data_IF_060465654510
#
_entry.id   IF_060465654510
#
_cell.length_a   1.000
_cell.length_b   1.000
_cell.length_c   1.000
_cell.angle_alpha   90.00
_cell.angle_beta   90.00
_cell.angle_gamma   90.00
#
_symmetry.space_group_name_H-M   'P 1'
#
loop_
_entity.id
_entity.type
_entity.pdbx_description
1 polymer ?
#
# COMPACT_ATOMS: atom_id res chain seq x y z
N UNK A 1 -36.01 4.86 -23.53
CA UNK A 1 -35.84 3.19 -23.28
C UNK A 1 -35.23 2.34 -22.99
N UNK A 2 -34.90 2.28 -21.35
CA UNK A 2 -33.81 1.85 -20.67
C UNK A 2 -33.60 0.52 -20.87
N UNK A 3 -32.52 0.19 -20.63
CA UNK A 3 -32.08 -1.01 -19.34
C UNK A 3 -30.44 -1.56 -19.26
N UNK A 4 -29.73 -0.85 -18.34
CA UNK A 4 -29.02 -1.79 -17.93
C UNK A 4 -28.84 -2.88 -17.69
N UNK A 5 -27.72 -3.58 -17.61
CA UNK A 5 -27.29 -4.65 -16.39
C UNK A 5 -25.88 -5.26 -16.67
N UNK A 6 -25.63 -4.39 -15.70
CA UNK A 6 -24.08 -5.19 -15.31
C UNK A 6 -24.59 -6.33 -14.50
N UNK A 7 -23.57 -7.42 -14.52
CA UNK A 7 -23.61 -8.61 -13.55
C UNK A 7 -22.34 -8.74 -12.23
N UNK A 8 -22.46 -7.50 -11.43
CA UNK A 8 -21.63 -8.24 -10.07
C UNK A 8 -22.07 -9.39 -9.76
N UNK A 9 -21.12 -10.53 -9.37
CA UNK A 9 -21.12 -11.90 -8.64
C UNK A 9 -20.25 -11.89 -7.16
N UNK A 10 -20.74 -12.04 -6.36
CA UNK A 10 -20.16 -11.88 -5.09
C UNK A 10 -19.75 -13.06 -4.77
N UNK A 11 -18.99 -12.98 -3.71
CA UNK A 11 -18.01 -14.25 -3.42
C UNK A 11 -19.09 -15.53 -2.69
N UNK A 12 -18.66 -16.66 -2.77
CA UNK A 12 -18.82 -17.71 -1.63
C UNK A 12 -17.72 -18.32 -1.35
N UNK A 13 -16.52 -18.48 -0.07
CA UNK A 13 -16.03 -19.10 0.84
C UNK A 13 -16.66 -20.54 1.13
N UNK A 14 -16.18 -21.69 0.65
CA UNK A 14 -16.23 -22.94 1.05
C UNK A 14 -15.07 -23.43 1.27
N UNK A 15 -14.59 -23.97 2.39
CA UNK A 15 -13.48 -24.68 3.35
C UNK A 15 -14.08 -26.26 3.04
N UNK A 16 -13.70 -26.95 2.07
CA UNK A 16 -13.87 -28.26 2.93
C UNK A 16 -12.62 -29.60 1.89
N UNK A 17 -11.74 -29.56 3.35
CA UNK A 17 -10.77 -30.51 3.37
C UNK A 17 -11.47 -31.78 4.17
N UNK A 18 -11.48 -33.01 2.93
CA UNK A 18 -12.14 -34.10 3.46
C UNK A 18 -10.51 -34.78 3.83
N UNK A 19 -10.17 -36.04 5.10
CA UNK A 19 -9.12 -36.31 5.19
C UNK A 19 -8.82 -37.77 3.88
N UNK A 20 -7.89 -38.34 4.25
CA UNK A 20 -7.31 -39.44 4.02
C UNK A 20 -6.37 -39.96 4.39
N UNK A 21 -6.45 -41.05 5.43
CA UNK A 21 -5.51 -41.89 6.59
C UNK A 21 -5.11 -42.95 5.88
N UNK A 22 -3.56 -43.46 6.06
CA UNK A 22 -3.08 -44.62 6.33
C UNK A 22 -1.42 -44.69 6.17
N UNK A 23 -1.34 -45.18 7.88
CA UNK A 23 -0.81 -46.39 8.99
C UNK A 23 -0.23 -47.94 7.39
N UNK A 24 0.65 -48.15 7.82
CA UNK A 24 1.20 -48.83 8.67
C UNK A 24 2.13 -49.39 8.34
N UNK A 25 3.74 -49.43 9.19
CA UNK A 25 4.61 -50.55 9.60
C UNK A 25 5.79 -50.12 9.72
N UNK A 26 6.90 -51.04 10.77
CA UNK A 26 6.87 -51.81 11.80
C UNK A 26 8.03 -51.68 12.35
N UNK A 27 8.57 -51.55 14.08
CA UNK A 27 9.65 -52.38 14.91
C UNK A 27 10.60 -51.82 14.96
N UNK A 28 10.85 -51.67 16.39
CA UNK A 28 11.73 -50.66 16.70
C UNK A 28 12.30 -50.60 18.22
N UNK A 29 12.23 -51.53 19.64
CA UNK A 29 11.77 -50.99 20.94
C UNK A 29 13.03 -50.43 21.27
N UNK A 30 13.44 -49.10 22.17
CA UNK A 30 13.93 -48.90 23.17
C UNK A 30 13.17 -47.83 24.51
N UNK A 31 12.95 -47.91 25.31
CA UNK A 31 12.33 -46.73 26.61
C UNK A 31 13.69 -45.54 26.53
N UNK A 32 13.68 -44.65 25.84
CA UNK A 32 14.21 -43.67 26.49
C UNK A 32 12.85 -42.71 27.63
N UNK A 33 13.39 -42.00 28.05
CA UNK A 33 12.44 -40.96 28.99
C UNK A 33 12.37 -40.03 28.75
N UNK A 34 11.83 -39.86 27.73
CA UNK A 34 11.56 -38.32 27.18
C UNK A 34 11.14 -37.19 28.22
N UNK A 35 12.18 -36.38 28.72
CA UNK A 35 11.26 -35.13 29.14
C UNK A 35 10.88 -34.68 27.61
N UNK A 36 9.52 -34.09 27.70
CA UNK A 36 8.36 -33.07 26.45
C UNK A 36 10.07 -31.63 26.55
N UNK A 37 10.04 -31.55 25.75
CA UNK A 37 10.67 -30.17 25.56
C UNK A 37 10.80 -30.59 23.80
N UNK A 38 9.67 -30.59 23.19
CA UNK A 38 9.81 -30.46 21.85
C UNK A 38 10.74 -29.15 21.31
N UNK A 39 12.07 -29.40 20.92
CA UNK A 39 12.82 -29.67 19.72
C UNK A 39 12.46 -29.87 18.47
N UNK A 40 11.76 -28.84 17.52
CA UNK A 40 12.29 -29.42 16.25
C UNK A 40 10.90 -28.71 15.73
N UNK A 41 11.77 -27.49 15.04
CA UNK A 41 10.83 -26.60 14.09
C UNK A 41 11.32 -25.45 13.72
N UNK A 42 12.40 -25.25 13.16
CA UNK A 42 12.97 -24.21 12.07
C UNK A 42 12.33 -24.39 11.10
N UNK A 43 10.96 -23.83 11.52
CA UNK A 43 10.26 -23.05 10.22
C UNK A 43 10.55 -21.51 10.44
N UNK A 44 11.83 -21.70 8.99
CA UNK A 44 12.22 -20.54 8.71
C UNK A 44 11.31 -19.59 8.40
N UNK A 45 11.47 -18.48 9.48
CA UNK A 45 10.83 -17.08 9.39
C UNK A 45 10.93 -16.63 8.24
N UNK A 46 10.39 -16.71 7.02
CA UNK A 46 9.58 -16.08 6.45
C UNK A 46 8.03 -15.68 6.71
N UNK A 47 7.96 -14.69 7.63
CA UNK A 47 7.32 -14.10 7.88
C UNK A 47 7.88 -13.08 7.01
N UNK A 48 6.96 -12.87 5.49
CA UNK A 48 7.03 -11.91 4.85
C UNK A 48 6.19 -10.89 5.72
N UNK A 49 7.78 -10.12 6.28
CA UNK A 49 7.56 -9.09 6.46
C UNK A 49 6.54 -8.55 5.24
N UNK A 50 5.49 -8.06 5.68
CA UNK A 50 5.04 -7.32 4.75
C UNK A 50 5.56 -5.83 5.31
N UNK A 51 6.16 -5.52 4.05
CA UNK A 51 6.86 -4.32 4.28
C UNK A 51 5.66 -3.50 3.95
N UNK A 52 4.94 -3.43 5.28
CA UNK A 52 3.92 -1.78 4.73
C UNK A 52 4.74 -1.01 5.05
N UNK A 53 4.81 -0.93 3.37
CA UNK A 53 5.07 0.80 2.38
C UNK A 53 3.75 1.50 3.26
N UNK A 54 3.68 1.79 4.60
CA UNK A 54 2.52 2.31 5.06
C UNK A 54 2.79 3.65 5.29
N UNK A 55 1.82 4.20 4.80
CA UNK A 55 1.98 5.84 5.14
C UNK A 55 2.56 6.45 6.20
N UNK A 56 2.97 5.89 7.25
CA UNK A 56 4.29 6.42 8.18
C UNK A 56 4.94 6.74 7.67
N UNK A 57 5.63 6.44 6.16
CA UNK A 57 6.43 7.22 5.09
C UNK A 57 6.31 8.44 5.15
N UNK A 58 5.38 8.79 5.10
CA UNK A 58 5.39 10.72 5.05
C UNK A 58 4.94 11.22 6.03
N UNK A 59 6.80 11.97 5.71
CA UNK A 59 7.03 12.38 6.83
C UNK A 59 6.18 14.15 7.01
N UNK A 60 5.77 14.40 8.37
CA UNK A 60 5.32 15.73 8.47
C UNK A 60 5.89 16.88 7.51
N UNK A 61 4.72 18.08 7.00
CA UNK A 61 5.28 18.63 6.21
C UNK A 61 5.59 18.65 5.50
N UNK A 62 5.39 17.63 4.38
CA UNK A 62 5.48 17.03 3.30
C UNK A 62 4.03 16.55 2.42
N UNK A 63 3.84 16.92 0.99
CA UNK A 63 3.23 16.13 0.08
C UNK A 63 3.73 14.67 -0.38
N UNK A 64 2.94 13.86 -0.16
CA UNK A 64 3.36 12.16 -0.53
C UNK A 64 2.30 11.63 -1.12
N UNK A 65 2.79 10.83 -2.76
CA UNK A 65 2.56 10.24 -3.20
C UNK A 65 3.05 9.01 -3.46
N UNK A 66 2.10 8.16 -3.70
CA UNK A 66 2.83 6.50 -3.80
C UNK A 66 1.88 5.77 -5.13
N UNK A 67 2.96 5.04 -6.08
CA UNK A 67 2.26 4.29 -7.36
C UNK A 67 0.94 3.69 -7.14
N UNK A 68 0.98 2.81 -6.39
CA UNK A 68 -0.53 1.91 -6.07
C UNK A 68 -1.69 2.74 -4.80
N UNK A 69 -2.27 2.04 -4.87
CA UNK A 69 -3.20 2.49 -3.49
C UNK A 69 -3.21 1.65 -2.59
N UNK A 70 -3.99 2.53 -1.28
CA UNK A 70 -3.92 2.25 -0.48
C UNK A 70 -2.16 2.93 0.57
N UNK A 71 -1.55 3.43 -0.04
CA UNK A 71 -0.18 4.32 0.23
C UNK A 71 0.80 2.91 -0.43
N UNK A 72 0.70 2.38 -0.96
CA UNK A 72 1.76 1.14 -1.37
C UNK A 72 2.57 1.07 -2.55
N UNK A 73 3.19 0.69 -2.74
CA UNK A 73 4.68 0.89 -4.28
C UNK A 73 5.57 1.83 -3.64
N UNK A 74 6.28 2.44 -5.03
CA UNK A 74 7.16 3.12 -4.99
C UNK A 74 6.25 4.65 -4.38
N UNK A 75 7.38 4.97 -3.25
CA UNK A 75 7.06 6.50 -2.92
C UNK A 75 7.77 8.02 -2.53
N UNK A 76 6.65 8.92 -3.09
CA UNK A 76 7.86 10.02 -3.10
C UNK A 76 7.55 10.63 -2.21
N UNK A 77 7.92 12.05 -1.09
CA UNK A 77 7.56 13.29 -0.69
C UNK A 77 7.95 14.70 -1.07
N UNK A 78 7.42 15.83 -1.52
CA UNK A 78 7.68 17.32 -1.46
C UNK A 78 7.89 17.86 -1.00
N UNK A 79 8.13 18.84 -0.18
CA UNK A 79 8.21 19.86 0.93
C UNK A 79 8.45 20.90 0.32
N UNK A 80 8.65 20.87 -1.22
CA UNK A 80 9.46 22.20 -1.64
C UNK A 80 8.35 23.21 -2.03
N UNK A 81 8.33 24.65 -1.86
CA UNK A 81 7.76 25.78 -2.23
C UNK A 81 7.75 25.72 -4.03
N UNK A 82 9.06 24.99 -4.53
CA UNK A 82 9.20 25.30 -5.89
C UNK A 82 8.59 23.75 -6.71
N UNK A 83 7.87 24.03 -7.68
CA UNK A 83 8.10 22.61 -8.39
C UNK A 83 8.71 21.35 -8.42
N UNK A 84 8.44 20.51 -7.97
CA UNK A 84 9.78 19.55 -8.30
C UNK A 84 9.18 18.20 -8.62
N UNK A 85 9.88 17.89 -9.81
CA UNK A 85 9.72 16.90 -10.62
C UNK A 85 9.47 15.46 -9.70
N UNK A 86 8.55 14.54 -9.93
CA UNK A 86 8.24 13.67 -9.29
C UNK A 86 8.97 12.49 -9.78
N UNK A 87 9.24 12.11 -11.07
CA UNK A 87 9.49 10.75 -11.87
C UNK A 87 8.15 10.06 -12.35
N UNK A 88 6.74 10.07 -11.59
CA UNK A 88 5.98 9.67 -11.69
C UNK A 88 5.06 10.18 -12.86
N UNK A 89 4.59 8.99 -13.70
CA UNK A 89 3.35 9.56 -14.68
C UNK A 89 1.96 9.75 -14.13
N UNK A 90 1.26 9.09 -13.17
CA UNK A 90 0.33 9.13 -12.24
C UNK A 90 0.43 8.32 -10.75
N UNK A 91 0.21 9.05 -10.15
CA UNK A 91 -0.31 8.87 -8.76
C UNK A 91 -1.25 8.13 -8.40
N UNK A 92 -1.55 6.76 -7.39
CA UNK A 92 -2.82 6.32 -7.41
C UNK A 92 -3.12 6.14 -5.67
N UNK A 93 -2.26 6.61 -4.84
CA UNK A 93 -2.81 7.30 -3.64
C UNK A 93 -1.95 8.50 -2.90
N UNK A 94 -2.30 9.14 -2.39
CA UNK A 94 -1.61 10.43 -2.09
C UNK A 94 -2.25 10.82 -0.30
N UNK A 95 -1.29 11.46 0.05
CA UNK A 95 -1.74 12.50 1.78
C UNK A 95 -0.44 13.80 1.16
N UNK A 96 -1.67 14.85 1.40
CA UNK A 96 -0.65 16.07 2.33
C UNK A 96 -0.43 16.03 3.51
N UNK A 97 0.33 15.48 4.27
CA UNK A 97 0.70 15.62 5.40
C UNK A 97 1.57 16.72 5.78
N UNK A 98 0.67 17.85 4.88
CA UNK A 98 1.76 19.55 5.65
C UNK A 98 0.24 20.43 6.07
N UNK A 99 0.54 21.57 6.55
CA UNK A 99 -0.19 22.76 7.00
C UNK A 99 -0.50 23.28 5.63
N UNK A 100 0.12 23.18 4.59
CA UNK A 100 0.20 23.91 3.22
C UNK A 100 -0.83 23.25 2.35
N UNK A 101 -1.56 23.77 1.58
CA UNK A 101 -2.01 23.37 0.52
C UNK A 101 -0.72 22.96 -0.80
N UNK A 102 -1.20 21.81 -1.61
CA UNK A 102 -0.66 21.61 -2.39
C UNK A 102 -0.97 21.99 -3.91
N UNK A 103 -0.09 21.97 -5.03
CA UNK A 103 -0.35 22.07 -6.32
C UNK A 103 0.55 20.74 -6.99
N UNK A 104 -0.37 19.66 -7.58
CA UNK A 104 -0.44 18.94 -8.30
C UNK A 104 0.11 19.09 -9.44
N UNK A 105 0.94 19.28 -10.40
CA UNK A 105 0.93 19.60 -11.45
C UNK A 105 0.72 18.16 -13.17
N UNK A 106 0.08 18.17 -14.28
CA UNK A 106 0.44 17.26 -14.91
C UNK A 106 1.67 17.11 -15.64
N UNK A 107 2.26 18.16 -15.62
CA UNK A 107 3.56 18.51 -16.51
C UNK A 107 5.04 18.43 -15.39
N UNK A 108 6.25 18.45 -16.03
CA UNK A 108 7.36 18.48 -15.32
C UNK A 108 7.39 19.90 -14.75
N UNK A 109 8.14 20.71 -13.98
CA UNK A 109 8.77 22.06 -13.15
C UNK A 109 7.16 22.95 -13.69
N UNK A 110 6.37 22.63 -12.89
CA UNK A 110 5.12 23.27 -12.94
C UNK A 110 4.48 23.50 -13.88
N UNK A 111 4.42 22.94 -15.09
CA UNK A 111 4.00 23.04 -16.25
C UNK A 111 2.55 22.05 -16.51
N UNK A 112 1.95 22.45 -17.55
CA UNK A 112 0.16 21.56 -17.60
C UNK A 112 -0.80 21.59 -16.76
N UNK A 113 -1.90 21.75 -16.55
CA UNK A 113 -3.11 21.82 -15.71
C UNK A 113 -2.64 21.35 -14.34
N UNK A 114 -3.67 21.79 -13.46
CA UNK A 114 -2.93 21.28 -12.14
C UNK A 114 -4.04 21.32 -11.44
N UNK A 115 -4.27 19.87 -10.17
CA UNK A 115 -5.55 20.40 -9.52
C UNK A 115 -4.47 20.70 -7.86
N UNK A 116 -5.26 20.96 -6.92
CA UNK A 116 -5.15 21.66 -5.44
C UNK A 116 -5.48 20.59 -4.83
N UNK A 117 -4.80 20.26 -3.32
CA UNK A 117 -4.86 19.45 -2.34
C UNK A 117 -4.70 20.42 -1.20
N UNK A 118 -5.86 20.42 -0.34
CA UNK A 118 -5.77 21.22 0.93
C UNK A 118 -4.78 20.31 2.03
N UNK A 119 -4.26 21.51 2.96
CA UNK A 119 -3.85 20.24 4.34
C UNK A 119 -4.28 19.48 4.69
N UNK A 120 -4.29 18.25 5.01
CA UNK A 120 -4.24 16.87 5.85
C UNK A 120 -4.88 16.06 4.63
N UNK A 121 -5.11 16.69 3.31
CA UNK A 121 -6.09 15.68 2.52
C UNK A 121 -5.76 14.15 2.26
N UNK A 122 -6.44 13.83 2.26
CA UNK A 122 -5.71 12.10 2.33
C UNK A 122 -6.22 11.74 1.56
N UNK A 123 -5.89 10.58 0.30
CA UNK A 123 -6.93 9.67 -0.28
C UNK A 123 -6.36 8.57 -1.30
N UNK A 124 -7.07 7.28 -0.50
CA UNK A 124 -6.23 5.86 -0.74
C UNK A 124 -5.81 5.62 -2.11
N UNK A 125 -7.07 5.84 -2.65
CA UNK A 125 -6.97 5.69 -3.74
C UNK A 125 -7.49 6.15 -5.15
N UNK A 126 -6.52 6.49 -6.17
CA UNK A 126 -7.18 7.60 -7.04
C UNK A 126 -6.02 7.77 -8.39
N UNK A 127 -6.83 8.24 -9.49
CA UNK A 127 -5.18 8.65 -10.27
C UNK A 127 -5.25 9.63 -11.41
N UNK A 128 -3.73 10.45 -10.58
CA UNK A 128 -3.91 11.88 -10.90
C UNK A 128 -2.70 11.79 -11.31
N UNK A 129 -2.33 12.75 -12.87
CA UNK A 129 -0.82 13.11 -12.89
C UNK A 129 -0.15 13.74 -12.25
N UNK A 130 0.85 13.42 -11.62
CA UNK A 130 1.66 13.77 -10.60
C UNK A 130 3.00 14.03 -10.89
N UNK A 131 2.98 14.33 -12.10
CA UNK A 131 4.66 14.63 -12.47
C UNK A 131 5.72 15.74 -12.01
N UNK A 132 5.02 16.67 -11.46
CA UNK A 132 5.38 18.08 -10.46
C UNK A 132 4.67 18.21 -9.33
N UNK A 133 4.73 18.83 -8.19
CA UNK A 133 4.25 18.89 -7.15
C UNK A 133 5.18 20.36 -6.92
N UNK A 134 4.28 21.23 -6.28
CA UNK A 134 4.68 22.35 -5.59
C UNK A 134 3.69 22.38 -4.44
N UNK A 135 4.36 23.13 -2.66
CA UNK A 135 3.58 23.08 -1.96
C UNK A 135 2.94 24.43 -1.80
N UNK A 136 2.30 25.47 -1.47
CA UNK A 136 1.85 26.61 -1.51
C UNK A 136 2.13 27.06 -0.10
N UNK A 137 2.64 28.70 -0.43
CA UNK A 137 2.89 29.49 0.82
C UNK A 137 1.85 29.16 1.81
N UNK A 138 0.04 29.12 1.38
CA UNK A 138 -0.70 29.11 2.39
C UNK A 138 -1.49 27.80 2.83
N UNK A 139 -2.61 28.03 3.48
CA UNK A 139 -3.12 26.22 3.38
C UNK A 139 -4.29 26.52 2.35
N UNK A 140 -4.46 27.80 1.64
CA UNK A 140 -6.01 27.43 0.30
C UNK A 140 -5.04 27.35 -0.57
N UNK A 141 -5.92 27.12 -2.24
CA UNK A 141 -6.48 27.04 -3.36
C UNK A 141 -7.18 28.48 -3.72
#
# INVERSE_FOLDING_TARGET
>A
MNTVKAHVAARHTSWRLVAMVAVVTLLGFAPVTASASDEVGESDETETVVQLFSEAQCTSGAFCIWSEASYAGIYRGVASTAPVSTGFVNSKSLWNRSSRAARVYSGTGGTGSWVCYLPSTKISSTSVPARSIALLSGSSC
#
